data_IF_192246264295
#
_entry.id   IF_192246264295
#
_cell.length_a   1.000
_cell.length_b   1.000
_cell.length_c   1.000
_cell.angle_alpha   90.00
_cell.angle_beta   90.00
_cell.angle_gamma   90.00
#
_symmetry.space_group_name_H-M   'P 1'
#
loop_
_entity.id
_entity.type
_entity.pdbx_description
1 polymer ?
#
# COMPACT_ATOMS: atom_id res chain seq x y z
N UNK A 1 6.31 27.50 63.40
CA UNK A 1 5.98 28.00 62.53
C UNK A 1 5.58 27.08 61.23
N UNK A 2 4.20 26.37 60.96
CA UNK A 2 3.26 26.16 61.17
C UNK A 2 2.36 25.26 61.38
N UNK A 3 2.48 24.40 62.36
CA UNK A 3 0.89 23.79 63.08
C UNK A 3 -0.03 22.95 62.32
N UNK A 4 0.44 21.73 62.87
CA UNK A 4 -0.61 20.31 62.60
C UNK A 4 -1.65 21.22 63.10
N UNK A 5 -3.11 20.34 62.33
CA UNK A 5 -4.22 20.08 62.81
C UNK A 5 -4.89 19.03 62.26
N UNK A 6 -5.65 17.68 63.37
CA UNK A 6 -5.77 16.45 63.25
C UNK A 6 -7.22 16.72 63.65
N UNK A 7 -8.35 15.75 63.38
CA UNK A 7 -9.70 15.69 63.99
C UNK A 7 -10.27 14.70 62.90
N UNK A 8 -10.33 13.55 63.98
CA UNK A 8 -10.79 13.01 64.61
C UNK A 8 -12.62 12.57 64.02
N UNK A 9 -12.91 11.23 63.27
CA UNK A 9 -13.65 10.19 63.39
C UNK A 9 -15.06 10.66 65.12
N UNK A 10 -15.98 10.36 64.20
CA UNK A 10 -17.51 10.46 64.80
C UNK A 10 -17.93 8.43 64.30
N UNK A 11 -18.36 8.05 65.34
CA UNK A 11 -18.66 6.44 65.13
C UNK A 11 -20.04 6.52 65.05
N UNK A 12 -20.90 6.37 64.08
CA UNK A 12 -22.10 5.55 64.55
C UNK A 12 -22.40 4.10 64.39
N UNK A 13 -22.71 3.51 65.06
CA UNK A 13 -23.33 1.97 65.05
C UNK A 13 -24.76 1.89 65.65
N UNK A 14 -25.47 1.74 64.39
CA UNK A 14 -26.76 0.89 65.15
C UNK A 14 -27.10 -0.03 64.05
N UNK A 15 -28.26 -1.27 63.43
CA UNK A 15 -28.36 -2.06 64.10
C UNK A 15 -28.87 -3.55 63.10
N UNK A 16 -28.57 -4.32 64.10
CA UNK A 16 -28.79 -5.76 63.24
C UNK A 16 -30.22 -5.73 63.07
N UNK A 17 -30.88 -6.23 61.82
CA UNK A 17 -31.92 -7.02 61.46
C UNK A 17 -31.37 -7.80 61.13
N UNK A 18 -32.08 -9.28 61.92
CA UNK A 18 -31.97 -10.77 61.51
C UNK A 18 -33.69 -10.57 61.27
N UNK A 19 -33.91 -11.57 60.07
CA UNK A 19 -35.29 -12.35 59.26
C UNK A 19 -34.74 -12.54 57.98
N UNK A 20 -35.06 -13.61 57.60
CA UNK A 20 -35.21 -15.29 58.75
C UNK A 20 -35.30 -16.08 57.40
N UNK A 21 -34.31 -17.57 57.31
CA UNK A 21 -34.40 -18.48 56.22
C UNK A 21 -36.04 -19.01 55.59
N UNK A 22 -36.45 -18.66 54.53
CA UNK A 22 -37.07 -19.75 54.14
C UNK A 22 -36.28 -20.10 52.90
N UNK A 23 -35.83 -21.49 53.03
CA UNK A 23 -35.81 -22.40 51.59
C UNK A 23 -37.06 -22.60 50.73
N UNK A 24 -36.09 -22.04 49.45
CA UNK A 24 -36.91 -23.00 47.82
C UNK A 24 -35.66 -22.54 47.13
N UNK A 25 -35.15 -23.88 46.77
CA UNK A 25 -34.35 -23.95 45.44
C UNK A 25 -35.62 -23.92 44.27
N UNK A 26 -34.65 -22.98 43.39
CA UNK A 26 -35.19 -23.06 42.31
C UNK A 26 -35.15 -21.77 41.41
N UNK A 27 -34.19 -20.18 41.19
CA UNK A 27 -33.78 -19.53 40.70
C UNK A 27 -32.82 -20.33 39.82
N UNK A 28 -33.11 -19.84 38.30
CA UNK A 28 -32.71 -20.21 37.02
C UNK A 28 -31.00 -19.97 37.39
N UNK A 29 -29.87 -20.40 37.00
CA UNK A 29 -28.92 -20.11 37.06
C UNK A 29 -29.01 -18.99 36.18
N UNK A 30 -28.65 -17.70 36.09
CA UNK A 30 -28.82 -16.65 34.94
C UNK A 30 -27.01 -17.16 34.67
N UNK A 31 -26.86 -18.00 33.84
CA UNK A 31 -25.30 -17.73 32.66
C UNK A 31 -25.54 -16.36 32.39
N UNK A 32 -25.17 -15.15 32.95
CA UNK A 32 -24.75 -13.87 32.41
C UNK A 32 -23.64 -14.71 31.34
N UNK A 33 -23.24 -14.62 30.48
CA UNK A 33 -22.10 -15.22 29.32
C UNK A 33 -21.15 -13.66 29.51
N UNK A 34 -20.78 -12.91 31.03
CA UNK A 34 -20.23 -12.50 30.82
C UNK A 34 -19.21 -12.85 29.97
N UNK A 35 -19.14 -12.63 28.80
CA UNK A 35 -17.73 -12.63 27.98
C UNK A 35 -16.71 -11.53 28.14
N UNK A 36 -15.44 -11.28 28.99
CA UNK A 36 -14.78 -10.53 28.98
C UNK A 36 -14.60 -9.68 27.52
N UNK A 37 -14.75 -8.43 28.04
CA UNK A 37 -14.69 -7.90 26.87
C UNK A 37 -13.21 -8.24 26.06
N UNK A 38 -13.21 -8.81 24.79
CA UNK A 38 -12.36 -8.56 24.23
C UNK A 38 -11.06 -7.60 24.15
N UNK A 39 -9.89 -7.21 24.57
CA UNK A 39 -9.48 -5.88 24.02
C UNK A 39 -8.99 -5.77 22.87
N UNK A 40 -9.45 -5.46 22.11
CA UNK A 40 -9.75 -5.11 21.02
C UNK A 40 -8.87 -4.47 20.58
N UNK A 41 -7.92 -3.44 21.33
CA UNK A 41 -6.59 -2.79 20.80
C UNK A 41 -5.36 -2.72 20.45
N UNK A 42 -4.68 -3.13 19.67
CA UNK A 42 -3.18 -3.75 19.24
C UNK A 42 -2.58 -2.16 19.26
N UNK A 43 -1.45 -2.61 20.15
CA UNK A 43 -0.16 -1.82 20.07
C UNK A 43 0.78 -2.10 20.01
N UNK A 44 2.03 -1.78 19.68
CA UNK A 44 3.46 -1.50 19.90
C UNK A 44 3.80 -3.06 18.98
N UNK A 45 4.30 -3.90 19.91
CA UNK A 45 5.43 -5.37 19.11
C UNK A 45 4.75 -6.58 19.64
N UNK A 46 3.73 -7.10 18.89
CA UNK A 46 2.97 -8.35 18.95
C UNK A 46 4.44 -9.42 18.62
N UNK A 47 4.74 -10.00 20.66
CA UNK A 47 5.75 -10.78 20.07
C UNK A 47 5.47 -12.04 20.71
N UNK A 48 4.02 -12.36 20.11
CA UNK A 48 3.70 -14.15 20.18
C UNK A 48 2.56 -14.22 19.10
N UNK A 49 2.31 -15.43 18.48
CA UNK A 49 1.23 -15.58 17.27
C UNK A 49 -0.13 -15.34 18.01
N UNK A 50 -0.88 -14.49 17.06
CA UNK A 50 -1.78 -13.84 17.77
C UNK A 50 -3.30 -14.08 16.41
N UNK A 51 -4.56 -14.23 16.82
CA UNK A 51 -5.53 -14.24 15.59
C UNK A 51 -6.54 -13.14 15.89
N UNK A 52 -6.28 -12.20 14.82
CA UNK A 52 -7.70 -11.19 14.85
C UNK A 52 -9.15 -12.11 13.84
N UNK A 53 -9.71 -12.25 15.26
CA UNK A 53 -11.27 -12.97 14.87
C UNK A 53 -12.02 -11.67 14.49
N UNK A 54 -12.88 -12.35 13.55
CA UNK A 54 -14.29 -11.22 13.20
C UNK A 54 -15.37 -10.64 13.61
N UNK A 55 -15.36 -11.23 15.35
CA UNK A 55 -16.61 -11.25 15.61
C UNK A 55 -16.26 -9.62 16.65
N UNK A 56 -15.19 -9.06 16.27
CA UNK A 56 -15.40 -7.85 16.60
C UNK A 56 -13.96 -6.90 16.25
N UNK A 57 -14.37 -5.50 16.20
CA UNK A 57 -13.33 -4.42 15.40
C UNK A 57 -12.32 -4.48 15.95
N UNK A 58 -11.47 -4.69 15.18
CA UNK A 58 -9.98 -4.45 15.87
C UNK A 58 -9.61 -2.93 15.77
N UNK A 59 -8.68 -2.45 16.87
CA UNK A 59 -7.98 -1.17 16.40
C UNK A 59 -6.32 -1.66 16.74
N UNK A 60 -5.51 -0.60 15.56
CA UNK A 60 -4.40 -0.38 16.01
C UNK A 60 -4.21 1.33 16.47
N UNK A 61 -3.08 1.33 17.50
CA UNK A 61 -2.46 2.12 18.27
C UNK A 61 -1.45 2.57 17.98
N UNK A 62 -1.08 3.42 17.17
CA UNK A 62 0.61 3.47 16.88
C UNK A 62 1.08 2.34 16.15
N UNK A 63 2.33 2.22 16.02
CA UNK A 63 3.37 1.63 15.24
C UNK A 63 3.23 0.16 15.55
N UNK A 64 2.18 -1.07 15.23
CA UNK A 64 2.18 -2.00 15.49
C UNK A 64 2.99 -3.18 14.98
N UNK A 65 4.13 -3.94 15.40
CA UNK A 65 4.63 -4.77 14.90
C UNK A 65 4.88 -6.31 15.04
N UNK A 66 4.34 -6.87 13.89
CA UNK A 66 4.74 -8.64 13.65
C UNK A 66 6.02 -8.62 13.65
N UNK A 67 6.69 -9.07 14.87
CA UNK A 67 8.49 -9.40 15.23
C UNK A 67 8.87 -10.50 14.53
N UNK A 68 10.25 -10.94 13.90
CA UNK A 68 10.55 -12.13 13.74
C UNK A 68 10.56 -13.05 14.66
N UNK A 69 9.65 -13.97 13.74
CA UNK A 69 9.27 -15.58 14.13
C UNK A 69 7.78 -15.66 14.85
N UNK A 70 7.16 -14.56 14.44
CA UNK A 70 5.84 -14.49 15.15
C UNK A 70 4.93 -14.22 14.08
N UNK A 71 3.76 -14.62 14.36
CA UNK A 71 2.63 -14.65 12.69
C UNK A 71 1.45 -14.00 13.10
N UNK A 72 1.07 -13.03 12.55
CA UNK A 72 -0.45 -12.43 12.96
C UNK A 72 -1.21 -12.96 11.76
N UNK A 73 -2.60 -13.79 12.20
CA UNK A 73 -3.67 -14.48 11.68
C UNK A 73 -4.50 -13.32 11.50
N UNK A 74 -5.31 -13.50 10.26
CA UNK A 74 -6.62 -12.57 10.44
C UNK A 74 -7.35 -13.17 9.55
N UNK A 75 -9.03 -13.46 10.42
CA UNK A 75 -9.89 -14.02 9.70
C UNK A 75 -10.36 -13.52 9.26
N UNK A 76 -11.04 -14.53 7.73
CA UNK A 76 -12.22 -13.37 6.81
C UNK A 76 -13.14 -12.46 7.46
N UNK A 77 -13.63 -11.77 6.77
CA UNK A 77 -14.40 -10.55 7.31
C UNK A 77 -13.80 -9.82 8.40
N UNK A 78 -12.80 -9.83 8.79
CA UNK A 78 -12.07 -9.10 9.71
C UNK A 78 -12.02 -7.52 9.36
N UNK A 79 -12.46 -6.68 10.14
CA UNK A 79 -12.30 -5.19 10.20
C UNK A 79 -11.32 -4.72 11.27
N UNK A 80 -10.30 -4.31 10.77
CA UNK A 80 -9.32 -3.44 11.42
C UNK A 80 -9.62 -2.03 11.03
N UNK A 81 -9.11 -1.24 12.33
CA UNK A 81 -9.44 0.38 12.65
C UNK A 81 -8.30 0.75 12.76
N UNK A 82 -7.81 1.77 12.38
CA UNK A 82 -6.53 2.77 12.72
C UNK A 82 -6.54 4.19 13.37
N UNK A 83 -6.12 4.44 14.79
CA UNK A 83 -6.04 5.78 15.02
C UNK A 83 -5.43 6.44 14.36
N UNK A 84 -5.94 7.60 14.55
CA UNK A 84 -4.85 8.69 13.93
C UNK A 84 -3.64 8.72 14.84
N UNK A 85 -2.39 9.60 13.96
CA UNK A 85 -1.72 10.09 14.36
C UNK A 85 -0.32 10.33 13.07
N UNK A 86 0.74 11.14 13.13
CA UNK A 86 1.27 11.44 12.91
C UNK A 86 3.19 11.21 12.80
N UNK A 87 4.13 11.18 12.40
CA UNK A 87 5.29 11.01 12.85
C UNK A 87 5.39 9.74 13.47
N UNK A 88 6.20 9.69 14.36
CA UNK A 88 6.77 9.01 15.61
C UNK A 88 4.98 8.03 15.75
N UNK A 89 4.12 8.92 15.90
CA UNK A 89 2.75 8.17 16.85
C UNK A 89 1.74 8.17 15.32
N UNK A 90 1.89 8.42 14.12
CA UNK A 90 1.01 7.66 13.06
C UNK A 90 0.82 5.54 13.50
N UNK A 91 -0.28 5.40 13.32
CA UNK A 91 -0.94 4.07 13.14
C UNK A 91 -0.45 3.21 11.90
N UNK A 92 0.17 2.24 12.15
CA UNK A 92 0.55 1.62 10.71
C UNK A 92 0.92 0.23 11.57
N UNK A 93 0.54 -0.98 10.67
CA UNK A 93 0.25 -2.32 10.94
C UNK A 93 1.92 -2.82 9.75
N UNK A 94 3.40 -3.39 11.33
CA UNK A 94 4.36 -3.45 10.32
C UNK A 94 4.30 -5.14 10.10
N UNK A 95 4.91 -5.75 9.13
CA UNK A 95 5.50 -6.79 9.11
C UNK A 95 6.61 -6.93 9.34
N UNK A 96 7.23 -7.00 10.29
CA UNK A 96 9.28 -7.13 9.87
C UNK A 96 9.74 -8.41 9.58
N UNK A 97 10.79 -8.24 9.17
CA UNK A 97 11.47 -9.15 8.46
C UNK A 97 11.34 -10.57 9.24
N UNK A 98 10.51 -11.51 9.14
CA UNK A 98 10.60 -12.79 9.61
C UNK A 98 9.43 -13.02 10.44
N UNK A 99 8.40 -11.79 10.55
CA UNK A 99 7.41 -12.02 11.08
C UNK A 99 6.44 -12.63 10.03
N UNK A 100 5.18 -12.88 10.04
CA UNK A 100 4.61 -13.02 8.97
C UNK A 100 2.92 -12.76 9.47
N UNK A 101 2.15 -12.76 7.87
CA UNK A 101 0.53 -12.61 8.10
C UNK A 101 0.37 -13.38 7.35
N UNK A 102 -0.95 -13.82 7.79
CA UNK A 102 -1.87 -14.77 7.27
C UNK A 102 -3.65 -14.23 7.05
N UNK A 103 -3.51 -13.34 6.19
CA UNK A 103 -4.56 -12.24 5.92
C UNK A 103 -5.49 -12.98 4.94
N UNK A 104 -6.24 -14.28 5.18
CA UNK A 104 -6.67 -14.87 4.01
C UNK A 104 -8.35 -14.60 3.74
N UNK A 105 -8.77 -13.27 3.40
CA UNK A 105 -9.86 -12.70 3.31
C UNK A 105 -11.14 -13.80 1.83
N UNK A 106 -12.00 -13.51 1.72
CA UNK A 106 -13.16 -14.13 0.63
C UNK A 106 -12.84 -12.83 -0.46
N UNK A 107 -13.99 -13.64 -1.50
CA UNK A 107 -14.53 -12.23 -2.42
C UNK A 107 -16.28 -11.67 -1.68
N UNK A 108 -16.44 -12.43 -0.58
CA UNK A 108 -17.85 -12.02 0.21
C UNK A 108 -17.60 -11.80 1.83
N UNK A 109 -16.41 -12.15 2.09
CA UNK A 109 -15.84 -11.11 3.17
C UNK A 109 -14.47 -10.99 3.63
N UNK A 110 -14.23 -9.81 2.70
CA UNK A 110 -12.74 -9.36 2.33
C UNK A 110 -12.29 -9.35 4.09
N UNK A 111 -11.44 -8.92 4.09
CA UNK A 111 -10.13 -8.01 5.54
C UNK A 111 -10.58 -6.62 4.93
N UNK A 112 -10.69 -6.17 6.04
CA UNK A 112 -10.65 -4.19 5.40
C UNK A 112 -9.67 -3.38 6.66
N UNK A 113 -8.59 -2.98 6.17
CA UNK A 113 -7.88 -2.53 6.98
C UNK A 113 -8.64 -0.60 6.31
N UNK A 114 -8.79 -0.10 7.71
CA UNK A 114 -9.25 1.80 7.52
C UNK A 114 -9.53 2.44 8.90
N UNK A 115 -9.63 3.45 8.63
CA UNK A 115 -9.43 4.34 9.38
C UNK A 115 -10.12 4.42 10.75
N UNK A 116 -9.50 4.78 12.23
CA UNK A 116 -10.64 4.72 13.12
C UNK A 116 -12.20 6.05 13.15
N UNK A 117 -12.09 6.52 12.11
CA UNK A 117 -13.39 7.67 11.83
C UNK A 117 -14.50 6.61 10.92
N UNK A 118 -14.08 5.90 10.02
CA UNK A 118 -14.90 5.35 9.22
C UNK A 118 -15.87 4.69 10.34
N UNK A 119 -17.39 4.45 9.57
CA UNK A 119 -18.32 4.41 9.69
C UNK A 119 -18.75 2.54 10.27
N UNK A 120 -17.87 2.13 9.25
CA UNK A 120 -18.34 0.62 8.96
C UNK A 120 -18.29 0.05 10.68
N UNK A 121 -19.37 -1.01 10.30
CA UNK A 121 -19.99 -2.14 11.41
C UNK A 121 -19.36 -3.08 11.03
N UNK A 122 -19.90 -4.38 12.05
CA UNK A 122 -19.48 -5.83 11.78
C UNK A 122 -19.92 -6.69 11.04
N UNK A 123 -19.52 -6.77 9.89
CA UNK A 123 -20.46 -7.90 8.70
C UNK A 123 -20.30 -6.70 8.05
N UNK A 124 -20.22 -5.50 7.51
CA UNK A 124 -20.23 -4.53 6.30
C UNK A 124 -19.11 -4.65 5.52
N UNK A 125 -19.33 -4.07 4.08
CA UNK A 125 -18.01 -4.44 3.48
C UNK A 125 -17.42 -2.41 2.79
N UNK A 126 -18.61 -1.90 3.64
CA UNK A 126 -18.47 -0.48 3.47
C UNK A 126 -19.02 0.38 4.31
N UNK A 127 -18.90 1.81 5.17
CA UNK A 127 -19.39 3.00 6.06
C UNK A 127 -19.71 3.86 4.72
N UNK A 128 -20.47 4.54 5.00
CA UNK A 128 -20.91 5.57 4.46
C UNK A 128 -20.57 7.02 4.56
N UNK A 129 -19.82 7.29 5.26
CA UNK A 129 -18.90 8.87 5.71
C UNK A 129 -17.70 9.21 5.04
N UNK A 130 -16.92 7.69 4.50
CA UNK A 130 -15.81 8.40 4.30
C UNK A 130 -15.97 7.54 2.77
N UNK A 131 -15.24 8.10 1.54
CA UNK A 131 -15.03 8.24 0.30
C UNK A 131 -13.78 8.25 -0.61
N UNK A 132 -13.28 7.82 -1.31
CA UNK A 132 -12.21 7.73 -2.11
C UNK A 132 -10.79 9.11 -1.93
N UNK A 133 -11.98 10.23 -1.39
CA UNK A 133 -11.10 11.22 -1.63
C UNK A 133 -10.36 12.04 -0.03
N UNK A 134 -11.05 10.75 1.13
CA UNK A 134 -10.81 10.90 2.34
C UNK A 134 -8.97 10.04 2.13
N UNK A 135 -8.22 10.42 2.99
CA UNK A 135 -7.37 10.16 2.98
C UNK A 135 -6.22 10.51 3.77
N UNK A 136 -4.98 9.84 4.39
CA UNK A 136 -4.13 10.48 5.25
C UNK A 136 -4.28 9.87 6.70
N UNK A 137 -5.41 9.37 6.63
CA UNK A 137 -6.30 9.11 8.04
C UNK A 137 -5.41 8.06 8.79
N UNK A 138 -4.56 7.45 8.34
CA UNK A 138 -3.60 6.01 8.93
C UNK A 138 -2.16 6.05 8.28
N UNK A 139 -1.58 5.13 8.56
CA UNK A 139 -0.27 5.21 7.99
C UNK A 139 -0.21 4.03 6.52
N UNK A 140 -0.73 2.68 6.70
CA UNK A 140 -0.84 1.68 5.81
C UNK A 140 -0.36 0.09 6.05
N UNK A 141 0.06 -0.54 5.23
CA UNK A 141 0.63 -1.98 5.75
C UNK A 141 2.08 -1.94 4.89
N UNK A 142 3.10 -2.60 5.72
CA UNK A 142 4.28 -2.72 5.46
C UNK A 142 4.43 -3.83 6.07
N UNK A 143 4.81 -4.40 4.27
CA UNK A 143 5.54 -6.13 4.59
C UNK A 143 7.12 -6.07 4.42
N UNK A 144 7.73 -6.23 5.40
CA UNK A 144 9.20 -6.43 4.90
C UNK A 144 9.77 -7.83 4.94
N UNK A 145 11.10 -8.39 3.73
CA UNK A 145 11.43 -9.60 3.73
C UNK A 145 12.87 -9.88 3.26
N UNK A 146 13.72 -10.53 3.39
CA UNK A 146 14.84 -10.75 3.25
C UNK A 146 15.46 -11.29 1.70
N UNK A 147 14.69 -10.53 1.17
CA UNK A 147 15.21 -10.90 -0.72
C UNK A 147 15.83 -9.88 -0.94
N UNK A 148 16.73 -9.86 -2.05
CA UNK A 148 17.47 -8.97 -2.67
C UNK A 148 16.66 -7.74 -3.19
N UNK A 149 17.44 -6.20 -2.97
CA UNK A 149 17.10 -4.64 -3.41
C UNK A 149 18.72 -4.36 -3.45
N UNK A 150 18.66 -4.18 -4.78
CA UNK A 150 19.52 -3.01 -5.16
C UNK A 150 19.46 -2.22 -4.57
N UNK A 151 20.46 -1.28 -3.61
CA UNK A 151 20.78 -0.87 -2.93
C UNK A 151 21.77 0.33 -2.66
N UNK A 152 21.54 1.05 -2.55
CA UNK A 152 22.86 2.13 -2.86
C UNK A 152 24.23 1.57 -2.26
N UNK A 153 25.04 2.22 -2.60
CA UNK A 153 26.51 0.93 -2.14
C UNK A 153 26.67 -0.19 -2.02
N UNK A 154 25.62 -0.52 -2.69
CA UNK A 154 25.68 -2.51 -1.65
C UNK A 154 25.24 -2.47 -0.96
N UNK A 155 24.53 -2.11 0.01
CA UNK A 155 23.74 -2.16 1.23
C UNK A 155 23.00 -3.52 0.81
N UNK A 156 23.55 -4.47 2.23
CA UNK A 156 23.29 -5.68 2.12
C UNK A 156 21.35 -5.30 2.39
N UNK A 157 21.05 -4.44 3.35
CA UNK A 157 19.76 -4.16 3.78
C UNK A 157 19.84 -2.58 4.15
N UNK A 158 18.26 -1.63 4.15
CA UNK A 158 17.98 -0.45 4.16
C UNK A 158 16.84 -0.71 4.97
N UNK A 159 16.87 0.88 5.79
CA UNK A 159 15.69 1.18 5.94
C UNK A 159 14.77 1.53 5.55
N UNK A 160 13.37 0.99 5.57
CA UNK A 160 11.85 1.73 4.98
C UNK A 160 11.60 2.94 5.06
N UNK A 161 11.59 3.30 4.18
CA UNK A 161 10.65 4.68 4.51
C UNK A 161 9.79 4.99 5.22
N UNK A 162 10.46 6.19 6.18
CA UNK A 162 9.46 6.78 7.90
C UNK A 162 9.14 6.17 8.79
N UNK A 163 9.86 4.90 8.49
CA UNK A 163 10.17 4.34 10.15
C UNK A 163 11.59 4.73 10.57
N UNK A 164 12.18 4.93 11.42
CA UNK A 164 12.93 6.05 12.23
C UNK A 164 14.14 4.72 12.42
N UNK A 165 15.73 4.66 11.88
CA UNK A 165 16.49 4.05 11.96
C UNK A 165 16.78 3.44 13.13
N UNK A 166 16.09 3.80 14.19
CA UNK A 166 16.88 3.31 15.14
C UNK A 166 15.87 1.86 15.70
N UNK A 167 14.91 1.85 15.12
CA UNK A 167 13.69 0.89 14.93
C UNK A 167 14.13 -0.01 14.24
N UNK A 168 14.83 -1.07 14.37
CA UNK A 168 15.33 -2.11 13.40
C UNK A 168 14.57 -3.11 12.47
N UNK A 169 13.24 -2.92 13.31
CA UNK A 169 11.68 -3.32 12.76
C UNK A 169 11.47 -3.12 11.11
N UNK A 170 11.97 -1.93 10.84
CA UNK A 170 11.77 -1.65 9.54
C UNK A 170 13.27 -1.59 8.53
N UNK A 171 13.91 -2.62 8.72
CA UNK A 171 14.79 -3.43 7.80
C UNK A 171 14.07 -3.89 7.24
N UNK A 172 14.64 -4.04 5.35
CA UNK A 172 14.31 -4.63 4.70
C UNK A 172 15.33 -5.55 3.77
N UNK A 173 15.29 -6.43 3.21
CA UNK A 173 16.61 -6.38 2.23
C UNK A 173 17.28 -8.03 2.82
N UNK A 174 17.96 -8.01 2.13
CA UNK A 174 19.10 -9.83 2.14
C UNK A 174 19.33 -10.34 0.96
N UNK A 175 19.46 -11.72 1.33
CA UNK A 175 19.94 -12.52 0.03
C UNK A 175 19.10 -13.80 -0.28
N UNK A 176 18.29 -13.70 0.15
CA UNK A 176 16.91 -15.43 0.30
C UNK A 176 15.59 -14.53 -0.36
N UNK A 177 15.72 -14.70 -1.92
CA UNK A 177 14.44 -14.23 -2.71
C UNK A 177 13.36 -15.39 -2.71
N UNK A 178 13.77 -16.54 -1.72
CA UNK A 178 12.62 -17.36 -1.62
C UNK A 178 11.61 -16.93 0.04
N UNK A 179 12.44 -16.04 0.82
CA UNK A 179 11.82 -15.43 1.86
C UNK A 179 10.07 -15.61 1.61
N UNK A 180 9.28 -15.89 2.68
CA UNK A 180 7.96 -16.16 3.13
C UNK A 180 7.43 -15.44 4.09
N UNK A 181 6.98 -14.09 4.00
CA UNK A 181 6.46 -13.35 4.89
C UNK A 181 4.78 -13.45 5.44
N UNK A 182 4.47 -14.70 4.23
CA UNK A 182 3.06 -15.26 4.48
C UNK A 182 2.29 -14.83 3.56
N UNK A 183 0.85 -14.63 3.81
CA UNK A 183 -0.35 -14.22 2.83
C UNK A 183 -1.50 -13.39 2.64
N UNK A 184 -1.85 -12.60 1.94
CA UNK A 184 -2.72 -11.48 1.93
C UNK A 184 -3.47 -12.03 0.47
N UNK A 185 -4.55 -12.43 0.95
CA UNK A 185 -6.15 -12.45 0.01
C UNK A 185 -6.84 -11.76 0.48
N UNK A 186 -7.94 -11.19 -0.77
CA UNK A 186 -8.75 -10.47 -0.64
C UNK A 186 -8.75 -9.11 0.43
N UNK A 187 -8.03 -8.59 0.31
CA UNK A 187 -7.74 -7.61 1.56
C UNK A 187 -7.98 -6.26 0.79
N UNK A 188 -8.51 -5.42 1.51
CA UNK A 188 -9.19 -3.81 0.92
C UNK A 188 -8.28 -2.77 1.90
N UNK A 189 -7.44 -1.92 1.67
CA UNK A 189 -6.54 -1.07 2.71
C UNK A 189 -7.05 0.12 2.09
N UNK A 190 -7.77 0.95 3.03
CA UNK A 190 -8.43 2.46 2.52
C UNK A 190 -7.74 3.60 3.38
N UNK A 191 -7.86 4.65 2.62
CA UNK A 191 -7.86 5.99 3.39
C UNK A 191 -6.44 6.08 4.06
N UNK A 192 -5.34 5.76 3.97
CA UNK A 192 -4.03 5.63 4.47
C UNK A 192 -2.98 6.67 4.29
N UNK A 193 -1.67 6.72 4.12
CA UNK A 193 -0.73 7.70 3.90
C UNK A 193 -0.52 8.86 4.82
N UNK A 194 -0.71 8.75 6.22
CA UNK A 194 -0.44 9.93 6.85
C UNK A 194 1.09 9.79 6.88
N UNK A 195 2.07 10.95 6.68
CA UNK A 195 3.18 11.94 7.25
C UNK A 195 3.74 10.84 8.50
N UNK A 196 4.69 9.94 8.37
CA UNK A 196 5.62 9.60 9.26
C UNK A 196 6.69 10.40 9.29
N UNK A 197 7.33 11.14 8.58
CA UNK A 197 8.37 11.98 8.36
C UNK A 197 8.03 13.03 7.82
N UNK A 198 9.14 13.63 7.78
CA UNK A 198 9.23 14.94 6.95
C UNK A 198 9.60 14.41 5.16
N UNK A 199 8.19 14.51 4.61
CA UNK A 199 8.25 13.76 3.09
C UNK A 199 8.29 12.70 3.09
N UNK A 200 8.12 12.26 4.00
CA UNK A 200 7.65 10.52 3.92
C UNK A 200 6.70 10.32 4.49
N UNK A 201 5.60 10.10 3.61
CA UNK A 201 3.93 9.55 3.52
C UNK A 201 4.17 7.91 3.27
N UNK A 202 3.64 7.29 3.92
CA UNK A 202 3.82 5.33 3.68
C UNK A 202 2.48 5.21 2.10
N UNK A 203 2.89 4.38 2.25
CA UNK A 203 1.86 3.66 0.26
C UNK A 203 0.97 3.02 1.46
N UNK A 204 -0.08 2.61 0.42
CA UNK A 204 -1.38 1.61 1.09
C UNK A 204 -0.75 0.55 1.56
N UNK A 205 -0.03 -0.46 0.76
CA UNK A 205 1.02 -1.31 0.87
C UNK A 205 2.57 -0.86 -0.08
N UNK A 206 2.88 -1.17 1.29
CA UNK A 206 4.62 -1.13 1.19
C UNK A 206 5.13 -2.42 1.13
N UNK A 207 6.09 -3.23 0.07
CA UNK A 207 6.28 -4.30 0.07
C UNK A 207 7.81 -3.63 0.04
N UNK A 208 8.88 -3.98 0.57
CA UNK A 208 10.29 -4.06 0.77
C UNK A 208 10.98 -5.26 1.00
N UNK A 209 12.03 -5.70 -0.20
CA UNK A 209 12.61 -6.74 0.04
C UNK A 209 11.87 -8.28 -0.12
N UNK A 210 9.88 -8.13 -0.23
CA UNK A 210 9.60 -9.45 0.38
C UNK A 210 9.91 -10.63 -1.05
N UNK A 211 10.17 -11.62 -0.35
CA UNK A 211 10.86 -12.88 -0.99
C UNK A 211 9.48 -14.16 -1.78
N UNK A 212 9.94 -14.64 -3.21
CA UNK A 212 8.99 -15.19 -4.07
C UNK A 212 7.99 -16.31 -3.24
N UNK A 213 8.68 -16.79 -1.61
CA UNK A 213 7.69 -17.69 -1.28
C UNK A 213 5.98 -17.05 -0.05
N UNK A 214 6.31 -15.42 -0.20
CA UNK A 214 5.02 -14.85 -0.30
C UNK A 214 3.94 -14.99 -0.88
N UNK A 215 3.11 -14.62 -0.64
CA UNK A 215 1.74 -15.08 -2.02
C UNK A 215 0.84 -13.43 -1.41
N UNK A 216 0.89 -12.58 -2.46
CA UNK A 216 -0.07 -11.38 -2.72
C UNK A 216 -1.17 -11.15 -3.66
N UNK A 217 -2.12 -10.89 -3.20
CA UNK A 217 -3.17 -11.66 -4.22
C UNK A 217 -4.57 -10.81 -3.82
N UNK A 218 -5.34 -10.37 -5.11
CA UNK A 218 -6.81 -9.32 -5.02
C UNK A 218 -6.83 -8.83 -3.59
N UNK A 219 -5.70 -7.39 -3.85
CA UNK A 219 -5.65 -6.31 -3.19
C UNK A 219 -6.52 -5.15 -3.64
N UNK A 220 -6.74 -4.84 -2.96
CA UNK A 220 -7.82 -3.10 -2.25
C UNK A 220 -6.98 -2.32 -2.39
N UNK A 221 -6.44 -1.15 -2.74
CA UNK A 221 -6.19 0.04 -1.98
C UNK A 221 -6.97 1.44 -2.62
N UNK A 222 -7.48 2.19 -1.61
CA UNK A 222 -8.25 3.13 -2.14
C UNK A 222 -7.76 4.07 -0.80
N UNK A 223 -7.80 5.53 -2.04
CA UNK A 223 -7.50 6.80 -1.13
C UNK A 223 -6.10 7.09 -0.09
N UNK A 224 -4.94 6.45 -0.93
CA UNK A 224 -3.73 6.70 0.13
C UNK A 224 -3.22 7.67 -0.11
N UNK A 225 -2.72 8.96 0.70
CA UNK A 225 -1.90 9.90 0.32
C UNK A 225 -0.89 9.96 -0.82
N UNK A 226 0.07 8.74 -0.65
CA UNK A 226 1.04 8.86 -1.29
C UNK A 226 0.70 7.13 -2.19
N UNK A 227 1.41 6.55 -2.48
CA UNK A 227 1.00 5.89 -3.78
C UNK A 227 0.08 4.53 -2.92
N UNK A 228 -0.64 3.93 -4.09
CA UNK A 228 -1.36 2.99 -3.72
C UNK A 228 -0.50 1.33 -2.94
N UNK A 229 0.38 1.15 -4.08
CA UNK A 229 0.74 -0.24 -3.87
C UNK A 229 2.73 0.13 -4.42
N UNK A 230 3.72 -0.07 -3.81
CA UNK A 230 5.17 0.01 -4.02
C UNK A 230 5.79 -0.97 -3.43
N UNK A 231 6.87 -1.54 -4.01
CA UNK A 231 7.76 -2.72 -4.24
C UNK A 231 9.14 -2.12 -4.09
N UNK A 232 9.78 -1.85 -3.03
CA UNK A 232 11.31 -1.61 -2.60
C UNK A 232 12.20 -3.03 -3.16
N UNK A 233 12.43 -3.45 -4.16
CA UNK A 233 13.59 -4.73 -4.37
C UNK A 233 11.89 -6.24 -4.25
N UNK A 234 12.88 -6.82 -4.03
CA UNK A 234 12.34 -8.21 -3.74
C UNK A 234 12.15 -9.01 -5.22
N UNK A 235 11.43 -9.83 -4.59
CA UNK A 235 11.16 -11.09 -5.92
C UNK A 235 9.56 -11.48 -5.43
N UNK A 236 8.45 -11.33 -4.92
CA UNK A 236 7.02 -11.68 -4.54
C UNK A 236 6.08 -11.14 -5.86
N UNK A 237 5.46 -12.42 -6.45
CA UNK A 237 4.56 -12.19 -7.27
C UNK A 237 3.30 -11.65 -6.92
N UNK A 238 2.41 -10.37 -7.47
CA UNK A 238 1.61 -10.28 -7.22
C UNK A 238 0.21 -10.39 -8.12
N UNK A 239 -0.57 -10.64 -7.80
CA UNK A 239 -1.80 -10.48 -8.55
C UNK A 239 -3.33 -10.00 -8.09
N UNK A 240 -3.99 -10.02 -8.97
CA UNK A 240 -5.17 -8.88 -8.87
C UNK A 240 -5.42 -7.72 -7.96
N UNK A 241 -4.61 -6.81 -8.69
CA UNK A 241 -4.60 -5.54 -7.77
C UNK A 241 -5.05 -4.50 -8.44
N UNK A 242 -6.00 -4.09 -7.00
CA UNK A 242 -6.68 -2.59 -7.70
C UNK A 242 -6.35 -1.48 -6.36
N UNK A 243 -6.06 -0.10 -7.43
CA UNK A 243 -5.78 1.18 -6.54
C UNK A 243 -6.41 1.95 -7.27
N UNK A 244 -7.30 2.90 -6.01
CA UNK A 244 -8.21 4.05 -6.99
C UNK A 244 -7.98 4.96 -5.82
N UNK A 245 -7.40 5.88 -6.65
CA UNK A 245 -7.85 7.45 -5.82
C UNK A 245 -6.66 7.67 -5.29
N UNK A 246 -5.42 7.16 -5.22
CA UNK A 246 -4.39 7.41 -4.59
C UNK A 246 -3.87 8.79 -5.14
N UNK A 247 -3.01 9.27 -4.08
CA UNK A 247 -2.22 11.21 -4.40
C UNK A 247 -0.97 11.06 -5.03
N UNK A 248 -0.11 10.12 -5.05
CA UNK A 248 1.00 9.89 -5.93
C UNK A 248 0.50 8.87 -6.82
N UNK A 249 1.41 7.90 -7.14
CA UNK A 249 1.64 6.79 -7.86
C UNK A 249 0.32 5.54 -7.53
N UNK A 250 0.44 5.17 -8.64
CA UNK A 250 -0.73 3.94 -8.36
C UNK A 250 -0.16 2.95 -7.97
N UNK A 251 0.91 2.33 -9.03
CA UNK A 251 2.13 1.19 -8.66
C UNK A 251 3.10 1.55 -8.87
N UNK A 252 4.04 1.57 -7.94
CA UNK A 252 5.42 2.06 -7.67
C UNK A 252 6.79 0.94 -7.73
N UNK A 253 7.66 0.86 -8.59
CA UNK A 253 8.58 -0.25 -8.52
C UNK A 253 9.88 0.50 -8.50
N UNK A 254 10.65 0.21 -7.36
CA UNK A 254 11.64 0.42 -6.69
C UNK A 254 12.82 -0.25 -6.97
N UNK A 255 14.20 -0.10 -6.15
CA UNK A 255 15.60 -0.89 -6.26
C UNK A 255 15.85 -2.49 -6.82
N UNK A 256 15.23 -2.42 -8.40
CA UNK A 256 15.16 -3.55 -8.86
C UNK A 256 14.38 -5.06 -8.58
N UNK A 257 13.01 -4.75 -7.86
CA UNK A 257 11.98 -5.65 -8.37
C UNK A 257 12.05 -6.48 -9.31
N UNK A 258 11.99 -7.48 -8.67
CA UNK A 258 12.08 -8.78 -9.93
C UNK A 258 11.05 -10.22 -9.82
N UNK A 259 9.22 -9.60 -9.55
CA UNK A 259 8.51 -10.12 -9.49
C UNK A 259 7.99 -9.97 -10.75
N UNK A 260 6.37 -10.61 -10.67
CA UNK A 260 5.99 -10.44 -11.71
C UNK A 260 4.47 -9.94 -10.90
N UNK A 261 4.02 -8.66 -11.05
CA UNK A 261 2.31 -7.93 -11.01
C UNK A 261 1.54 -8.24 -12.29
N UNK A 262 0.47 -9.16 -12.06
CA UNK A 262 -0.23 -9.48 -13.14
C UNK A 262 -1.85 -9.42 -12.62
N UNK A 263 -2.50 -9.11 -13.57
CA UNK A 263 -3.90 -8.81 -13.89
C UNK A 263 -4.24 -7.47 -12.74
N UNK A 264 -3.99 -6.38 -12.98
CA UNK A 264 -4.25 -4.97 -12.21
C UNK A 264 -4.65 -4.04 -13.03
N UNK A 265 -5.52 -2.82 -12.26
CA UNK A 265 -6.69 -1.92 -12.27
C UNK A 265 -6.30 -0.98 -11.95
N UNK A 266 -5.77 0.34 -12.10
CA UNK A 266 -5.49 1.16 -11.21
C UNK A 266 -6.79 2.65 -11.86
N UNK A 267 -6.91 3.35 -11.14
CA UNK A 267 -8.26 4.37 -11.26
C UNK A 267 -7.72 5.68 -10.95
N UNK A 268 -7.11 6.58 -11.55
CA UNK A 268 -6.96 8.01 -11.35
C UNK A 268 -8.13 8.53 -10.35
N UNK A 269 -7.72 9.20 -9.25
CA UNK A 269 -8.80 10.27 -8.32
C UNK A 269 -8.65 11.73 -9.01
N UNK A 270 -8.97 12.70 -8.05
CA UNK A 270 -9.06 13.99 -8.34
C UNK A 270 -7.36 14.78 -8.06
N UNK A 271 -6.49 13.99 -6.91
CA UNK A 271 -5.27 14.31 -6.80
C UNK A 271 -4.15 13.44 -7.53
N UNK A 272 -4.38 12.20 -7.90
CA UNK A 272 -3.07 12.00 -8.58
C UNK A 272 -2.56 12.21 -9.61
N UNK A 273 -1.03 10.96 -9.20
CA UNK A 273 -0.13 11.41 -10.46
C UNK A 273 0.27 10.58 -11.36
N UNK A 274 1.09 9.37 -11.37
CA UNK A 274 1.24 8.66 -12.36
C UNK A 274 0.43 7.18 -12.03
N UNK A 275 -0.32 6.49 -13.44
CA UNK A 275 -0.68 5.60 -12.86
C UNK A 275 0.36 3.98 -12.49
N UNK A 276 1.79 4.61 -13.48
CA UNK A 276 2.90 3.57 -12.73
C UNK A 276 3.85 4.62 -12.76
N UNK A 277 4.20 4.18 -11.68
CA UNK A 277 5.97 4.81 -11.77
C UNK A 277 7.03 3.73 -11.65
N UNK A 278 8.52 3.74 -12.29
CA UNK A 278 9.22 2.63 -12.21
C UNK A 278 10.41 3.62 -12.14
N UNK A 279 10.89 2.75 -11.14
CA UNK A 279 12.70 3.35 -10.99
C UNK A 279 13.32 2.08 -11.14
N UNK A 280 14.84 2.29 -11.53
CA UNK A 280 15.77 1.25 -11.33
C UNK A 280 16.74 0.63 -10.43
N UNK A 281 17.49 -0.08 -11.08
CA UNK A 281 18.46 -0.29 -9.59
C UNK A 281 19.11 1.05 -8.87
N UNK A 282 18.93 1.31 -7.90
CA UNK A 282 19.85 2.01 -6.78
C UNK A 282 21.57 1.66 -6.54
N UNK A 283 21.78 0.24 -6.86
CA UNK A 283 22.87 -0.49 -6.79
C UNK A 283 23.32 -1.20 -7.98
N UNK A 284 24.47 -2.31 -7.61
CA UNK A 284 24.96 -3.04 -8.55
C UNK A 284 24.24 -4.28 -9.19
N UNK A 285 23.48 -4.50 -8.13
CA UNK A 285 22.11 -5.76 -8.45
C UNK A 285 21.19 -5.34 -9.71
N UNK A 286 20.83 -6.21 -10.27
CA UNK A 286 20.41 -5.64 -11.66
C UNK A 286 19.18 -6.87 -11.91
N UNK A 287 17.86 -6.54 -12.32
CA UNK A 287 16.73 -7.46 -11.94
C UNK A 287 15.51 -6.57 -12.78
N UNK A 288 14.74 -7.42 -13.19
CA UNK A 288 13.18 -6.75 -13.97
C UNK A 288 12.34 -7.35 -13.74
N UNK A 289 11.64 -6.93 -13.86
CA UNK A 289 9.84 -6.96 -12.86
C UNK A 289 9.33 -7.35 -14.66
N UNK A 290 7.82 -7.85 -14.61
CA UNK A 290 7.26 -8.20 -14.99
C UNK A 290 5.99 -7.44 -15.03
N UNK A 291 5.00 -6.49 -15.61
CA UNK A 291 3.78 -6.49 -15.59
C UNK A 291 2.98 -6.47 -16.73
N UNK A 292 1.98 -7.45 -16.45
CA UNK A 292 1.05 -8.46 -17.50
C UNK A 292 -0.20 -8.35 -17.31
N UNK A 293 -1.33 -7.50 -18.22
CA UNK A 293 -2.77 -7.34 -17.86
C UNK A 293 -3.20 -6.39 -16.97
N UNK A 294 -2.88 -4.92 -17.36
CA UNK A 294 -3.04 -3.97 -16.67
C UNK A 294 -4.16 -3.14 -17.53
N UNK A 295 -5.16 -2.68 -16.50
CA UNK A 295 -6.12 -1.46 -17.07
C UNK A 295 -5.63 -0.69 -16.40
N UNK A 296 -5.09 0.98 -16.74
CA UNK A 296 -5.36 2.35 -16.68
C UNK A 296 -6.77 3.07 -16.76
N UNK A 297 -7.20 3.43 -16.06
CA UNK A 297 -8.52 4.62 -16.31
C UNK A 297 -7.64 5.86 -15.57
N UNK A 298 -7.77 7.01 -16.25
CA UNK A 298 -7.46 8.07 -16.42
C UNK A 298 -8.33 9.09 -15.70
N UNK A 299 -8.25 10.16 -15.70
CA UNK A 299 -9.57 11.31 -15.83
C UNK A 299 -9.03 12.87 -16.80
N UNK A 300 -9.92 13.60 -17.40
CA UNK A 300 -9.76 14.69 -18.07
C UNK A 300 -9.37 16.14 -17.27
N UNK A 301 -9.37 15.83 -15.77
CA UNK A 301 -9.38 16.86 -14.55
C UNK A 301 -8.28 16.84 -13.67
N UNK A 302 -7.35 15.86 -13.26
CA UNK A 302 -6.43 15.70 -12.32
C UNK A 302 -5.26 16.62 -13.05
N UNK A 303 -4.75 17.22 -12.38
CA UNK A 303 -3.44 18.22 -13.17
C UNK A 303 -2.71 17.38 -13.55
N UNK A 304 -1.78 16.65 -12.54
CA UNK A 304 -0.55 15.70 -12.78
C UNK A 304 -0.99 14.25 -12.90
N UNK A 305 -2.38 14.03 -13.20
CA UNK A 305 -2.81 12.60 -13.59
C UNK A 305 -2.10 11.93 -14.91
N UNK A 306 -1.26 11.52 -14.83
CA UNK A 306 -0.32 10.49 -15.73
C UNK A 306 -0.40 8.67 -15.96
N UNK A 307 0.37 8.58 -17.30
CA UNK A 307 -0.38 7.06 -18.01
C UNK A 307 0.91 6.06 -17.10
N UNK A 308 2.23 6.64 -17.17
CA UNK A 308 3.28 5.82 -16.71
C UNK A 308 4.68 6.87 -16.68
N UNK A 309 5.21 6.95 -15.89
CA UNK A 309 6.97 7.57 -15.71
C UNK A 309 7.86 6.48 -15.84
N UNK A 310 9.07 6.69 -16.00
CA UNK A 310 9.86 4.87 -15.76
C UNK A 310 11.36 6.14 -15.93
N UNK A 311 12.00 5.84 -14.71
CA UNK A 311 13.50 6.94 -14.58
C UNK A 311 13.99 5.54 -13.87
N UNK A 312 15.43 6.50 -13.58
CA UNK A 312 16.52 5.92 -12.54
C UNK A 312 17.14 4.84 -13.22
N UNK A 313 17.09 4.48 -14.65
CA UNK A 313 17.61 3.28 -15.53
C UNK A 313 16.73 1.76 -14.84
N UNK A 314 15.43 2.37 -15.14
CA UNK A 314 13.99 1.45 -14.86
C UNK A 314 14.54 -0.05 -15.89
N UNK A 315 13.91 -1.14 -15.42
CA UNK A 315 14.11 -2.52 -16.12
C UNK A 315 12.89 -3.23 -15.94
N UNK A 316 12.54 -3.98 -17.29
CA UNK A 316 11.41 -4.37 -17.41
C UNK A 316 10.60 -4.99 -18.13
N UNK A 317 9.25 -5.47 -18.31
CA UNK A 317 8.18 -5.76 -19.25
C UNK A 317 6.82 -5.06 -18.97
N UNK A 318 6.29 -4.32 -19.53
CA UNK A 318 5.26 -4.20 -19.50
C UNK A 318 3.81 -4.45 -20.48
N UNK A 319 3.15 -5.42 -20.37
CA UNK A 319 2.50 -5.80 -21.73
C UNK A 319 0.86 -5.91 -21.08
N UNK A 320 0.21 -5.88 -22.46
CA UNK A 320 -1.03 -6.44 -22.39
C UNK A 320 -1.92 -5.34 -21.30
N UNK A 321 -1.68 -4.11 -22.46
CA UNK A 321 -2.22 -2.79 -21.12
C UNK A 321 -3.14 -2.58 -22.32
N UNK A 322 -4.29 -2.14 -21.08
CA UNK A 322 -5.73 -1.16 -21.81
C UNK A 322 -5.55 0.37 -20.97
N UNK A 323 -5.53 1.05 -21.78
CA UNK A 323 -5.38 2.63 -20.99
C UNK A 323 -6.94 3.56 -21.36
N UNK A 324 -7.61 4.21 -20.96
CA UNK A 324 -8.68 4.89 -21.15
C UNK A 324 -8.47 6.36 -20.12
N UNK A 325 -9.39 7.57 -20.98
CA UNK A 325 -9.77 8.60 -19.59
C UNK A 325 -8.84 9.72 -19.35
N UNK A 326 -7.61 9.58 -19.83
CA UNK A 326 -6.55 10.54 -19.35
C UNK A 326 -6.52 11.64 -20.49
N UNK A 327 -6.20 12.95 -20.07
CA UNK A 327 -6.52 14.22 -20.73
C UNK A 327 -4.93 13.94 -21.60
N UNK A 328 -5.33 14.79 -22.35
CA UNK A 328 -4.79 14.94 -24.05
C UNK A 328 -3.00 14.99 -23.56
N UNK A 329 -2.75 16.07 -22.52
CA UNK A 329 -1.38 15.94 -22.34
C UNK A 329 -0.36 14.61 -22.06
N UNK A 330 -1.06 13.75 -21.17
CA UNK A 330 -1.05 12.74 -20.61
C UNK A 330 0.12 12.41 -21.69
N UNK A 331 1.02 11.61 -20.84
CA UNK A 331 2.46 10.69 -21.77
C UNK A 331 2.43 9.32 -20.68
N UNK A 332 3.33 8.46 -21.45
CA UNK A 332 4.22 7.31 -20.78
C UNK A 332 5.65 7.93 -21.42
N UNK A 333 6.38 8.35 -20.09
CA UNK A 333 7.77 8.75 -20.92
C UNK A 333 9.09 7.81 -20.16
N UNK A 334 10.30 8.22 -21.05
CA UNK A 334 11.51 8.02 -20.39
C UNK A 334 11.91 8.95 -20.03
N UNK A 335 12.60 9.15 -18.63
CA UNK A 335 12.82 10.53 -18.40
C UNK A 335 13.86 11.18 -18.61
N UNK A 336 14.75 9.96 -18.44
CA UNK A 336 16.11 10.61 -18.69
C UNK A 336 16.81 9.57 -19.96
N UNK A 337 18.41 9.70 -20.18
CA UNK A 337 19.13 8.64 -21.33
C UNK A 337 19.60 7.37 -20.62
N UNK A 338 19.46 7.52 -19.60
CA UNK A 338 20.04 6.12 -18.85
C UNK A 338 18.64 4.96 -19.19
N UNK A 339 17.51 5.47 -19.34
CA UNK A 339 15.85 4.76 -19.17
C UNK A 339 16.02 4.30 -20.88
N UNK A 340 16.35 5.83 -21.40
CA UNK A 340 16.20 5.74 -23.01
C UNK A 340 17.69 4.57 -23.72
N UNK A 341 18.86 4.56 -23.05
CA UNK A 341 19.75 3.70 -23.28
C UNK A 341 19.34 2.36 -22.93
N UNK A 342 18.39 2.10 -21.89
CA UNK A 342 18.09 0.46 -21.35
C UNK A 342 16.72 0.14 -22.79
N UNK A 343 16.01 1.18 -22.99
CA UNK A 343 14.74 0.97 -24.16
C UNK A 343 15.77 0.57 -25.29
N UNK A 344 16.59 0.90 -25.56
CA UNK A 344 17.50 0.39 -27.18
C UNK A 344 17.79 -0.74 -27.16
N UNK A 345 18.93 -1.13 -25.40
CA UNK A 345 19.40 -2.50 -25.53
C UNK A 345 18.10 -3.45 -25.39
N UNK A 346 16.85 -2.78 -25.10
CA UNK A 346 15.90 -3.76 -25.03
C UNK A 346 15.38 -4.54 -23.45
N UNK A 347 16.14 -3.87 -22.11
CA UNK A 347 16.30 -4.18 -21.21
C UNK A 347 14.92 -3.59 -20.14
N UNK A 348 14.26 -2.47 -21.14
CA UNK A 348 12.79 -2.38 -20.34
C UNK A 348 11.78 -2.49 -22.13
N UNK A 349 10.85 -3.02 -21.86
CA UNK A 349 9.74 -3.14 -23.10
C UNK A 349 8.54 -3.41 -22.99
N UNK A 350 8.04 -2.88 -23.62
CA UNK A 350 6.05 -2.54 -24.23
C UNK A 350 5.52 -3.13 -25.34
N UNK A 351 4.72 -4.15 -24.26
CA UNK A 351 3.87 -4.93 -25.37
C UNK A 351 2.39 -5.03 -24.99
N UNK A 352 1.76 -4.98 -26.93
CA UNK A 352 0.31 -5.05 -26.73
C UNK A 352 -0.63 -3.89 -26.21
N UNK A 353 -0.19 -2.40 -26.25
CA UNK A 353 -0.68 -1.72 -25.05
C UNK A 353 -2.02 -0.97 -26.45
N UNK A 354 -3.40 -1.16 -25.54
CA UNK A 354 -4.47 -0.91 -26.74
C UNK A 354 -5.30 0.56 -25.89
N UNK A 355 -5.01 1.40 -27.01
CA UNK A 355 -5.20 2.71 -25.99
C UNK A 355 -6.82 3.27 -26.61
N UNK A 356 -7.59 3.71 -25.66
CA UNK A 356 -8.91 4.65 -26.16
C UNK A 356 -9.15 5.95 -25.59
N UNK A 357 -8.99 6.75 -27.09
CA UNK A 357 -9.22 8.06 -26.52
C UNK A 357 -7.96 8.67 -27.33
N UNK A 358 -6.55 7.87 -27.14
CA UNK A 358 -5.35 8.26 -27.42
C UNK A 358 -4.51 7.14 -28.62
N UNK A 359 -3.34 7.60 -29.25
CA UNK A 359 -2.55 6.80 -30.06
C UNK A 359 -1.36 6.88 -29.29
N UNK A 360 -0.01 6.36 -30.05
CA UNK A 360 1.18 6.35 -30.14
C UNK A 360 1.74 7.15 -29.79
N UNK A 361 1.17 8.84 -29.54
CA UNK A 361 2.04 9.80 -29.48
C UNK A 361 2.26 10.09 -28.02
N UNK A 362 1.36 8.99 -27.15
CA UNK A 362 1.60 9.54 -25.56
C UNK A 362 2.78 9.01 -25.73
N UNK A 363 3.82 8.18 -26.07
CA UNK A 363 4.74 7.73 -25.85
C UNK A 363 6.22 8.87 -26.00
N UNK A 364 6.49 9.41 -24.66
CA UNK A 364 7.35 10.55 -24.85
C UNK A 364 9.16 10.30 -24.39
N UNK A 365 9.98 10.49 -25.00
CA UNK A 365 11.26 10.46 -24.76
C UNK A 365 11.52 11.52 -24.20
N UNK A 366 12.13 11.48 -22.80
CA UNK A 366 12.44 13.19 -21.54
C UNK A 366 14.13 13.07 -21.71
N UNK A 367 14.18 14.16 -20.67
CA UNK A 367 15.82 14.33 -20.89
C UNK A 367 16.29 14.80 -19.51
N UNK A 368 16.94 14.46 -18.92
CA UNK A 368 17.13 14.70 -17.62
C UNK A 368 17.45 16.32 -17.52
N UNK A 369 18.07 17.15 -16.63
CA UNK A 369 18.89 18.22 -16.41
C UNK A 369 19.82 17.68 -15.95
N UNK A 370 21.10 18.14 -16.63
CA UNK A 370 22.51 17.90 -16.01
C UNK A 370 23.46 19.53 -15.74
N UNK A 371 23.17 20.61 -16.02
CA UNK A 371 23.84 22.27 -15.24
C UNK A 371 22.44 22.81 -15.29
N UNK A 372 22.64 23.64 -13.76
CA UNK A 372 21.39 24.64 -13.20
C UNK A 372 20.42 24.11 -12.78
N UNK A 373 20.38 22.96 -13.03
CA UNK A 373 18.96 22.07 -12.42
C UNK A 373 18.36 22.53 -10.77
N UNK A 374 19.52 23.08 -10.35
CA UNK A 374 18.97 23.87 -8.20
C UNK A 374 18.87 25.16 -8.57
N UNK A 375 18.23 25.78 -9.48
CA UNK A 375 17.98 26.98 -9.34
C UNK A 375 16.30 27.00 -10.06
N UNK A 376 15.48 28.60 -9.34
CA UNK A 376 14.11 29.39 -10.23
C UNK A 376 13.86 29.66 -11.40
N UNK A 377 14.80 29.00 -11.89
CA UNK A 377 15.07 29.94 -13.31
C UNK A 377 15.25 28.41 -14.92
N UNK A 378 14.17 27.77 -15.19
CA UNK A 378 14.30 26.66 -15.96
C UNK A 378 15.09 26.98 -17.29
N UNK A 379 14.93 28.22 -17.14
CA UNK A 379 15.33 28.93 -18.53
C UNK A 379 16.89 28.82 -18.84
N UNK A 380 17.62 28.74 -17.98
CA UNK A 380 18.74 28.03 -18.28
C UNK A 380 19.27 27.14 -18.10
N UNK A 381 18.64 25.94 -17.57
CA UNK A 381 18.59 24.44 -17.62
C UNK A 381 19.68 23.78 -18.55
N UNK A 382 20.49 23.11 -18.76
CA UNK A 382 20.87 22.18 -19.57
C UNK A 382 20.65 21.01 -19.20
N UNK A 383 19.86 20.56 -20.42
CA UNK A 383 19.42 19.25 -21.02
C UNK A 383 20.34 18.02 -21.23
N UNK A 384 20.44 16.92 -20.90
CA UNK A 384 20.76 16.01 -22.22
C UNK A 384 20.11 16.16 -23.52
N UNK A 385 20.73 15.66 -24.30
CA UNK A 385 20.40 15.52 -25.72
C UNK A 385 19.58 14.21 -26.05
N UNK A 386 18.74 13.93 -26.72
CA UNK A 386 17.63 12.83 -26.62
C UNK A 386 18.74 12.08 -27.57
N UNK A 387 18.50 11.02 -27.41
CA UNK A 387 19.33 9.33 -28.11
C UNK A 387 18.65 8.73 -28.87
N UNK A 388 17.02 8.60 -28.94
CA UNK A 388 16.12 8.10 -29.75
C UNK A 388 15.89 8.88 -31.16
N UNK A 389 16.64 8.39 -31.95
CA UNK A 389 16.64 9.74 -32.93
C UNK A 389 15.46 8.94 -34.12
N UNK A 390 15.95 8.21 -34.81
CA UNK A 390 15.16 7.69 -35.83
C UNK A 390 15.09 5.97 -36.05
N UNK A 391 14.05 5.37 -36.21
CA UNK A 391 13.03 6.15 -35.71
C UNK A 391 12.75 6.25 -34.08
N UNK A 392 11.86 7.35 -34.02
CA UNK A 392 12.22 7.75 -32.29
C UNK A 392 11.25 7.44 -31.47
N UNK A 393 11.26 7.77 -30.43
CA UNK A 393 10.55 6.79 -29.29
C UNK A 393 9.06 6.48 -29.37
N UNK A 394 8.71 7.99 -29.37
CA UNK A 394 7.06 7.76 -30.04
C UNK A 394 7.01 7.28 -31.51
N UNK A 395 7.62 7.33 -32.53
CA UNK A 395 7.39 6.43 -34.37
C UNK A 395 7.83 5.34 -33.53
N UNK A 396 8.13 4.02 -32.90
CA UNK A 396 8.48 3.29 -32.59
C UNK A 396 7.32 2.44 -31.68
N UNK A 397 6.63 3.37 -31.05
CA UNK A 397 5.32 2.65 -30.17
C UNK A 397 4.44 2.46 -31.22
N UNK A 398 4.38 3.12 -31.99
CA UNK A 398 3.25 2.13 -33.34
C UNK A 398 3.77 1.14 -33.58
N UNK A 399 4.66 0.22 -32.88
CA UNK A 399 5.00 -1.00 -32.86
C UNK A 399 3.93 -2.43 -32.24
N UNK A 400 3.64 -1.47 -31.03
CA UNK A 400 3.31 -1.88 -29.67
C UNK A 400 1.69 -1.45 -29.13
N UNK A 401 1.40 -0.55 -29.98
CA UNK A 401 0.24 -0.02 -29.25
C UNK A 401 -0.86 -0.08 -31.01
N UNK A 402 -1.71 -0.09 -30.45
CA UNK A 402 -3.44 -0.14 -31.19
C UNK A 402 -4.51 0.71 -30.33
N UNK A 403 -5.39 1.34 -31.37
CA UNK A 403 -6.43 1.84 -31.17
C UNK A 403 -7.52 0.79 -30.77
N UNK A 404 -8.35 0.66 -29.38
CA UNK A 404 -9.00 -0.12 -29.33
C UNK A 404 -10.55 0.27 -28.27
N UNK A 405 -11.10 -0.79 -27.35
CA UNK A 405 -12.14 -0.37 -26.58
C UNK A 405 -11.65 -1.38 -25.46
N UNK A 406 -10.83 -1.73 -25.62
CA UNK A 406 -11.22 -3.47 -24.79
C UNK A 406 -9.74 -4.06 -24.54
N UNK A 407 -8.57 -4.54 -23.88
CA UNK A 407 -7.77 -5.12 -23.58
C UNK A 407 -7.35 -5.15 -22.23
N UNK A 408 -6.37 -5.11 -21.66
CA UNK A 408 -5.62 -5.14 -20.09
C UNK A 408 -6.34 -6.00 -19.02
N UNK A 409 -6.40 -6.06 -17.71
CA UNK A 409 -6.82 -6.68 -16.84
C UNK A 409 -8.43 -7.34 -17.25
N UNK A 410 -8.46 -8.19 -16.73
CA UNK A 410 -9.69 -9.30 -16.13
C UNK A 410 -10.79 -8.36 -15.11
N UNK A 411 -11.16 -7.74 -15.47
CA UNK A 411 -11.94 -6.25 -14.24
C UNK A 411 -13.00 -7.13 -13.75
N UNK A 412 -13.44 -8.33 -14.36
CA UNK A 412 -14.46 -8.90 -13.33
C UNK A 412 -13.92 -9.56 -12.12
N UNK A 413 -12.78 -9.64 -11.90
CA UNK A 413 -12.50 -10.41 -10.20
C UNK A 413 -12.21 -9.35 -9.29
N UNK A 414 -12.22 -7.87 -9.83
CA UNK A 414 -12.44 -7.22 -8.94
C UNK A 414 -14.37 -6.41 -7.71
N UNK A 415 -15.08 -7.35 -8.99
CA UNK A 415 -16.60 -7.40 -7.99
C UNK A 415 -16.46 -7.40 -6.53
N UNK A 416 -15.77 -8.07 -5.90
CA UNK A 416 -15.82 -8.15 -4.34
C UNK A 416 -15.32 -6.45 -3.45
N UNK A 417 -14.26 -5.45 -4.51
CA UNK A 417 -13.96 -4.24 -4.28
C UNK A 417 -14.65 -3.21 -3.39
N UNK A 418 -14.59 -2.38 -2.47
CA UNK A 418 -15.24 -1.07 -2.73
C UNK A 418 -15.37 -0.23 -3.79
N UNK A 419 -14.09 -0.20 -4.59
CA UNK A 419 -14.44 0.73 -5.83
C UNK A 419 -15.19 0.08 -6.74
N UNK A 420 -15.62 -1.41 -6.44
CA UNK A 420 -16.60 -1.97 -7.96
C UNK A 420 -18.41 -1.51 -7.29
N UNK A 421 -18.44 -1.34 -5.88
CA UNK A 421 -19.62 -1.05 -4.88
C UNK A 421 -19.89 0.30 -5.44
N UNK A 422 -18.60 1.51 -5.54
CA UNK A 422 -19.13 2.47 -6.00
C UNK A 422 -19.28 2.69 -7.14
N UNK A 423 -19.23 1.83 -8.33
CA UNK A 423 -18.90 2.11 -9.66
C UNK A 423 -18.25 2.70 -10.41
N UNK A 424 -16.58 2.62 -9.75
CA UNK A 424 -15.59 3.18 -10.34
C UNK A 424 -15.13 2.76 -11.42
N UNK A 425 -15.32 1.52 -11.83
CA UNK A 425 -14.90 1.06 -13.44
C UNK A 425 -16.45 0.15 -13.65
#
# INVERSE_FOLDING_TARGET
MKKFFLSQVALVAFSLLLIGCSSDDNDPIDVSDDVDPVDSVITGQITEDITLTNDVIWTLDGRVTVVDGVTLTIDPGTIIKALPGQEANASVLIIARGGKIQANGTSSAPIIFTSSTDNIELGQTAGTNLDENDRGLWGGVIVLGRARASLSGDAPENQIEGIPASDTNGLYGGTNDADDSGAMNYVSIRHGGTLIGEGNEINGLTLGGVGSGTTISNIEVVGNVDDGIEWFGGAVNSSNLLVWAQGDDGLDIDEAYSGTISNSLVIAGDVSDHALEIDGPAGSFQAAFEIDGLTLIGNTTTENGEYADFRDGALGTVRNVYATGFKASADVELDNNEVSQNFLDGLITFENWVLNGADNTIFVEKVACIENCDDNDPNNDVTEEIIILDPTFTERAANWTTTGTSGGANTGVFSWTYASAKGAF
#
